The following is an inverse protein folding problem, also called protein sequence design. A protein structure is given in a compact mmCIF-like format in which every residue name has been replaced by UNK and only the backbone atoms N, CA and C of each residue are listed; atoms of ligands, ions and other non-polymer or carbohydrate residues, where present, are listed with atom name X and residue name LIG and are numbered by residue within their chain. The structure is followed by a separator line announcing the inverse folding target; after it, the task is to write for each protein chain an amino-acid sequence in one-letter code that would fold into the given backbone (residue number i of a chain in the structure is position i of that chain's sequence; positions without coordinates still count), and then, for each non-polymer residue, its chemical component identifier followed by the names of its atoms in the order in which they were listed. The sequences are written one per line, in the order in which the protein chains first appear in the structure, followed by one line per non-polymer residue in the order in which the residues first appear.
data_IF_254936898825
#
_entry.id   IF_254936898825
#
_cell.length_a   1.000
_cell.length_b   1.000
_cell.length_c   1.000
_cell.angle_alpha   90.00
_cell.angle_beta   90.00
_cell.angle_gamma   90.00
#
_symmetry.space_group_name_H-M   'P 1'
#
loop_
_entity.id
_entity.type
_entity.pdbx_description
1 polymer ?
#
# COMPACT_ATOMS: atom_id res chain seq x y z
N UNK A 1 -17.32 3.26 -20.17
CA UNK A 1 -17.94 2.78 -18.99
C UNK A 1 -16.97 2.67 -18.25
N UNK A 2 -16.60 2.75 -17.10
CA UNK A 2 -15.72 3.45 -15.91
C UNK A 2 -14.65 2.11 -17.10
N UNK A 3 -14.21 1.21 -16.74
CA UNK A 3 -13.02 0.34 -16.62
C UNK A 3 -12.01 0.72 -18.01
N UNK A 4 -12.24 1.62 -19.04
CA UNK A 4 -11.79 2.29 -20.02
C UNK A 4 -10.97 3.11 -19.38
N UNK A 5 -10.89 3.41 -18.38
CA UNK A 5 -10.64 5.07 -17.60
C UNK A 5 -9.57 4.60 -17.52
N UNK A 6 -9.16 3.12 -16.69
CA UNK A 6 -7.77 2.41 -16.41
C UNK A 6 -6.89 1.73 -17.58
N UNK A 7 -7.23 1.34 -18.38
CA UNK A 7 -6.00 1.08 -19.46
C UNK A 7 -5.05 1.78 -18.83
N UNK A 8 -3.65 1.05 -19.17
CA UNK A 8 -2.48 0.81 -18.41
C UNK A 8 -2.24 1.82 -19.84
N UNK A 9 -1.54 2.94 -19.39
CA UNK A 9 -0.62 3.84 -20.28
C UNK A 9 0.97 3.42 -20.09
N UNK A 10 1.06 3.69 -21.24
CA UNK A 10 2.76 3.07 -22.04
C UNK A 10 3.63 2.77 -20.61
N UNK A 11 4.14 3.39 -19.60
CA UNK A 11 4.71 2.89 -18.10
C UNK A 11 3.86 2.73 -17.43
N UNK A 12 2.88 2.29 -17.50
CA UNK A 12 2.03 1.96 -15.80
C UNK A 12 1.87 0.47 -15.97
N UNK A 13 1.48 0.63 -14.46
CA UNK A 13 0.90 -0.73 -14.34
C UNK A 13 -0.45 -0.96 -13.32
N UNK A 14 -1.30 -1.79 -13.90
CA UNK A 14 -2.27 -1.73 -13.50
C UNK A 14 -2.46 -3.19 -12.62
N UNK A 15 -3.61 -2.57 -11.16
CA UNK A 15 -3.14 -3.82 -10.10
C UNK A 15 -4.59 -3.48 -9.59
N UNK A 16 -5.19 -5.25 -10.00
CA UNK A 16 -6.34 -5.68 -8.91
C UNK A 16 -6.45 -5.58 -7.83
N UNK A 17 -6.43 -4.72 -6.99
CA UNK A 17 -6.44 -4.56 -5.57
C UNK A 17 -7.55 -5.85 -4.65
N UNK A 18 -6.43 -6.07 -3.78
CA UNK A 18 -6.85 -7.40 -2.83
C UNK A 18 -7.19 -6.60 -1.57
N UNK A 19 -6.50 -6.08 -1.00
CA UNK A 19 -6.27 -5.30 0.14
C UNK A 19 -5.61 -4.25 0.33
N UNK A 20 -5.34 -3.08 1.23
CA UNK A 20 -5.19 -1.94 1.90
C UNK A 20 -4.95 -2.32 2.83
N UNK A 21 -3.73 -1.34 3.43
CA UNK A 21 -3.19 -1.57 5.09
C UNK A 21 -2.93 -0.07 5.16
N UNK A 22 -3.72 0.80 5.75
CA UNK A 22 -3.82 1.93 6.16
C UNK A 22 -2.32 1.98 7.27
N UNK A 23 -1.45 3.53 7.03
CA UNK A 23 -0.79 3.47 8.03
C UNK A 23 -1.41 3.91 9.18
N UNK A 24 -0.76 3.52 10.75
CA UNK A 24 -1.10 3.41 11.64
C UNK A 24 -1.92 4.74 12.10
N UNK A 25 -0.96 5.84 11.57
CA UNK A 25 -1.29 7.15 12.24
C UNK A 25 -2.81 7.93 11.44
N UNK A 26 -3.10 7.46 10.52
CA UNK A 26 -3.90 7.65 9.82
C UNK A 26 -5.27 6.89 10.07
N UNK A 27 -5.23 5.68 10.29
CA UNK A 27 -6.36 4.52 10.90
C UNK A 27 -6.57 5.06 12.29
N UNK A 28 -5.43 5.41 13.39
CA UNK A 28 -5.52 5.57 14.80
C UNK A 28 -6.50 7.34 14.88
N UNK A 29 -6.17 8.22 13.81
CA UNK A 29 -6.74 9.40 13.67
C UNK A 29 -8.56 9.41 13.00
N UNK A 30 -8.51 8.18 12.46
CA UNK A 30 -9.99 8.08 12.13
C UNK A 30 -10.78 7.27 12.94
N UNK A 31 -9.92 5.98 13.96
CA UNK A 31 -11.03 5.54 14.55
C UNK A 31 -11.13 6.64 16.01
N UNK A 32 -10.20 7.54 16.51
CA UNK A 32 -10.28 8.26 17.38
C UNK A 32 -11.59 9.44 17.12
N UNK A 33 -11.71 9.75 16.16
CA UNK A 33 -12.93 11.17 15.38
C UNK A 33 -13.80 10.08 15.32
N UNK A 34 -14.22 8.93 15.34
CA UNK A 34 -15.63 8.55 15.40
C UNK A 34 -15.52 7.66 16.58
N UNK A 35 -14.67 7.56 17.71
CA UNK A 35 -15.18 7.15 18.59
C UNK A 35 -14.79 5.37 18.84
N UNK A 36 -14.02 4.69 17.96
CA UNK A 36 -14.22 3.58 17.68
C UNK A 36 -15.09 2.82 16.87
N UNK A 37 -16.38 4.04 16.13
CA UNK A 37 -17.25 3.17 15.56
C UNK A 37 -16.59 2.64 14.02
N UNK A 38 -16.75 1.70 13.68
CA UNK A 38 -16.18 1.02 12.86
C UNK A 38 -16.97 0.82 11.54
N UNK A 39 -18.41 1.23 11.39
CA UNK A 39 -19.07 1.75 10.42
C UNK A 39 -18.76 3.08 10.12
N UNK A 40 -18.49 3.86 10.92
CA UNK A 40 -18.34 5.37 10.42
C UNK A 40 -16.61 5.58 9.67
N UNK A 41 -15.94 4.72 10.22
CA UNK A 41 -14.46 5.00 10.21
C UNK A 41 -14.43 4.10 8.70
N UNK A 42 -15.33 3.07 7.84
CA UNK A 42 -15.43 2.50 6.87
C UNK A 42 -15.89 3.88 6.16
N UNK A 43 -17.15 4.23 6.35
CA UNK A 43 -17.64 5.05 5.47
C UNK A 43 -16.84 6.39 5.18
N UNK A 44 -15.86 7.18 5.78
CA UNK A 44 -15.39 8.08 6.21
C UNK A 44 -14.23 7.91 4.93
N UNK A 45 -13.19 6.27 4.94
CA UNK A 45 -12.13 6.04 3.98
C UNK A 45 -12.71 5.60 2.49
N UNK A 46 -14.20 5.43 2.49
CA UNK A 46 -14.16 5.15 1.33
C UNK A 46 -14.70 6.31 0.73
N UNK A 47 -15.13 7.02 1.14
CA UNK A 47 -16.05 8.59 1.11
C UNK A 47 -14.75 9.44 0.35
N UNK A 48 -13.27 9.19 1.19
CA UNK A 48 -12.08 9.66 1.07
C UNK A 48 -11.73 9.25 -0.51
N UNK A 49 -11.40 7.71 -0.09
CA UNK A 49 -11.29 7.65 -1.97
C UNK A 49 -11.86 7.98 -2.95
N UNK A 50 -13.63 7.38 -3.22
CA UNK A 50 -14.41 7.67 -3.87
C UNK A 50 -13.66 9.50 -4.20
N UNK A 51 -14.09 10.22 -3.30
CA UNK A 51 -13.62 11.79 -3.46
C UNK A 51 -12.66 12.19 -4.08
N UNK A 52 -11.46 11.85 -3.87
CA UNK A 52 -9.98 12.12 -4.10
C UNK A 52 -9.41 10.90 -5.39
N UNK A 53 -10.28 9.65 -5.69
CA UNK A 53 -9.67 8.56 -6.52
C UNK A 53 -8.14 8.45 -5.74
N UNK A 54 -7.83 8.51 -4.49
CA UNK A 54 -6.94 7.67 -3.96
C UNK A 54 -6.85 7.82 -2.43
N UNK A 55 -6.58 7.13 -1.58
CA UNK A 55 -6.42 6.80 -0.19
C UNK A 55 -5.27 8.41 0.69
N UNK A 56 -5.91 9.12 1.07
CA UNK A 56 -5.11 10.39 1.56
C UNK A 56 -5.95 11.14 2.50
N UNK A 57 -5.54 11.07 3.71
CA UNK A 57 -6.24 11.04 4.94
C UNK A 57 -5.96 12.83 5.03
N UNK A 58 -6.72 13.21 4.91
CA UNK A 58 -6.69 14.99 4.93
C UNK A 58 -6.36 15.49 6.14
N UNK A 59 -6.25 14.54 7.06
CA UNK A 59 -5.18 15.01 8.55
C UNK A 59 -4.18 14.97 8.38
N UNK A 60 -3.64 13.36 8.61
CA UNK A 60 -1.98 13.44 8.28
C UNK A 60 -1.57 13.40 7.13
N UNK A 61 -2.32 13.83 5.93
CA UNK A 61 -1.55 13.54 4.90
C UNK A 61 -1.14 12.10 3.87
N UNK A 62 -1.04 10.97 5.06
CA UNK A 62 -0.54 9.96 4.76
C UNK A 62 -1.73 8.95 3.84
N UNK A 63 -1.77 7.49 3.70
CA UNK A 63 -2.69 6.71 3.10
C UNK A 63 -1.92 5.33 3.56
N UNK A 64 -0.90 4.66 3.11
CA UNK A 64 -0.18 3.45 4.03
C UNK A 64 -0.18 2.58 2.56
N UNK A 65 -0.26 1.32 2.26
CA UNK A 65 0.06 0.51 1.16
C UNK A 65 -0.99 -0.27 0.81
N UNK A 66 -0.82 -1.36 -0.41
CA UNK A 66 -1.89 -1.93 -0.85
C UNK A 66 -1.17 -3.50 -1.02
N UNK A 67 -1.82 -4.49 -1.53
CA UNK A 67 -1.61 -5.88 -2.12
C UNK A 67 -2.38 -5.94 -3.12
N UNK A 68 -1.90 -6.52 -4.07
CA UNK A 68 -3.04 -6.23 -5.40
C UNK A 68 -2.30 -7.48 -6.20
N UNK A 69 -2.73 -7.94 -7.00
CA UNK A 69 -2.32 -8.67 -8.43
C UNK A 69 -2.31 -8.01 -9.93
N UNK A 70 -1.15 -7.64 -10.61
CA UNK A 70 -1.06 -7.27 -11.14
C UNK A 70 -1.71 -7.61 -12.64
N UNK A 71 -2.52 -6.84 -13.23
CA UNK A 71 -3.92 -7.08 -13.97
C UNK A 71 -3.26 -6.87 -15.55
N UNK A 72 -2.36 -5.67 -15.32
CA UNK A 72 -2.04 -5.77 -16.99
C UNK A 72 -0.58 -4.33 -16.61
N UNK A 73 0.11 -4.71 -17.84
CA UNK A 73 1.20 -3.86 -17.54
C UNK A 73 1.89 -3.26 -19.01
N UNK A 74 2.17 -1.77 -18.78
CA UNK A 74 1.93 -1.49 -20.06
C UNK A 74 3.30 -1.21 -20.88
N UNK A 75 3.58 -1.55 -21.76
CA UNK A 75 4.71 -2.27 -22.47
C UNK A 75 6.00 -1.25 -22.40
N UNK A 76 5.79 -0.10 -21.98
CA UNK A 76 7.40 0.59 -21.66
C UNK A 76 7.95 0.69 -19.99
N UNK A 77 6.52 -0.03 -19.12
CA UNK A 77 6.66 0.01 -17.65
C UNK A 77 8.31 -0.96 -17.33
N UNK A 78 8.96 0.41 -16.71
CA UNK A 78 10.57 -0.26 -15.87
C UNK A 78 10.34 -0.84 -14.41
N UNK A 79 8.70 -1.62 -14.41
CA UNK A 79 8.45 -1.99 -12.81
C UNK A 79 8.83 -3.61 -12.66
N UNK A 80 9.27 -3.96 -14.04
CA UNK A 80 10.23 -5.65 -13.99
C UNK A 80 8.82 -6.43 -13.60
N UNK A 81 7.74 -6.34 -13.76
CA UNK A 81 6.28 -6.97 -13.25
C UNK A 81 5.62 -7.27 -14.79
N UNK A 82 4.66 -8.70 -14.02
CA UNK A 82 4.54 -9.12 -14.95
C UNK A 82 2.80 -9.51 -14.71
N UNK A 83 1.60 -9.71 -15.69
CA UNK A 83 0.66 -9.85 -14.97
C UNK A 83 0.86 -11.19 -14.58
N UNK A 84 -0.48 -11.06 -13.50
CA UNK A 84 -0.71 -12.05 -12.48
C UNK A 84 0.30 -12.12 -11.06
N UNK A 85 1.70 -11.34 -11.38
CA UNK A 85 1.89 -11.24 -10.10
C UNK A 85 1.83 -10.59 -8.97
N UNK A 86 1.69 -11.20 -8.16
CA UNK A 86 1.41 -10.65 -6.68
C UNK A 86 2.02 -9.45 -5.55
N UNK A 87 1.69 -8.58 -5.79
CA UNK A 87 2.03 -7.47 -5.45
C UNK A 87 2.01 -6.42 -4.43
N UNK A 88 3.02 -6.29 -3.49
CA UNK A 88 2.60 -4.90 -2.31
C UNK A 88 3.48 -3.83 -3.07
N UNK A 89 2.57 -2.86 -2.74
CA UNK A 89 3.33 -1.45 -2.85
C UNK A 89 4.29 -0.77 -1.61
N UNK A 90 5.24 -0.18 -2.27
CA UNK A 90 5.93 0.44 -1.35
C UNK A 90 5.56 2.01 -1.35
N UNK A 91 5.16 2.03 -2.21
CA UNK A 91 4.81 3.81 -2.49
C UNK A 91 3.40 4.40 -1.72
N UNK A 92 3.63 4.82 -0.90
CA UNK A 92 1.89 5.32 -0.35
C UNK A 92 0.91 5.27 -1.60
N UNK A 93 -0.20 5.11 -0.45
CA UNK A 93 -1.56 5.05 -1.40
C UNK A 93 -2.19 6.45 -1.36
N UNK A 94 -1.22 7.24 -0.78
CA UNK A 94 -1.66 9.03 -0.85
C UNK A 94 -1.28 9.42 -2.48
N UNK A 95 -0.26 8.48 -3.33
CA UNK A 95 0.40 8.70 -4.48
C UNK A 95 -0.31 7.62 -5.18
N UNK A 96 -1.27 7.08 -4.92
CA UNK A 96 -1.10 5.74 -6.32
C UNK A 96 -2.84 6.27 -6.39
N UNK A 97 -3.40 5.99 -7.38
CA UNK A 97 -4.33 6.25 -8.33
C UNK A 97 -5.25 4.72 -7.98
N UNK A 98 -6.64 5.15 -7.44
CA UNK A 98 -7.44 4.04 -6.53
C UNK A 98 -8.64 4.30 -6.92
N UNK A 99 -9.24 3.34 -7.40
CA UNK A 99 -10.68 2.88 -7.25
C UNK A 99 -11.37 1.50 -6.47
N UNK A 100 -12.08 1.68 -5.68
CA UNK A 100 -12.76 0.65 -4.50
C UNK A 100 -14.13 0.40 -5.73
N UNK A 101 -14.51 -0.51 -5.60
CA UNK A 101 -15.38 -1.35 -6.19
C UNK A 101 -16.87 -2.22 -5.29
N UNK A 102 -16.36 -2.50 -3.94
CA UNK A 102 -17.11 -3.18 -3.10
C UNK A 102 -17.26 -2.63 -1.66
N UNK A 103 -17.73 -1.21 -2.08
CA UNK A 103 -17.57 -0.19 -0.65
C UNK A 103 -16.82 -0.45 0.46
N UNK A 104 -15.54 -1.34 0.37
CA UNK A 104 -15.06 -1.59 1.63
C UNK A 104 -16.11 -2.43 2.62
N UNK A 105 -16.75 -3.12 1.82
CA UNK A 105 -18.01 -3.87 3.05
C UNK A 105 -17.46 -4.90 3.78
N UNK A 106 -16.66 -5.86 3.56
CA UNK A 106 -15.95 -6.79 4.22
C UNK A 106 -14.95 -6.21 5.48
N UNK A 107 -14.69 -5.05 5.88
CA UNK A 107 -13.68 -4.60 6.80
C UNK A 107 -14.92 -3.92 7.62
N UNK A 108 -14.27 -4.20 9.16
CA UNK A 108 -15.49 -3.86 10.04
C UNK A 108 -14.93 -2.64 10.60
N UNK A 109 -13.96 -1.93 10.05
CA UNK A 109 -13.20 -0.49 10.32
C UNK A 109 -12.66 -0.88 11.52
N UNK A 110 -12.09 -1.63 12.09
CA UNK A 110 -11.46 -2.04 13.44
C UNK A 110 -9.93 -2.14 13.58
N UNK A 111 -9.45 -2.13 12.37
CA UNK A 111 -8.14 -2.55 11.80
C UNK A 111 -7.84 -1.61 10.67
N UNK A 112 -6.04 -1.27 11.03
CA UNK A 112 -6.03 -1.29 9.63
C UNK A 112 -5.65 -1.93 8.50
N UNK A 113 -5.96 -3.00 8.56
CA UNK A 113 -6.44 -4.11 7.51
C UNK A 113 -7.61 -4.47 6.59
N UNK A 114 -7.45 -3.79 5.52
CA UNK A 114 -9.00 -3.35 4.89
C UNK A 114 -8.96 -4.27 3.93
N UNK A 115 -9.78 -5.42 3.68
CA UNK A 115 -10.41 -6.18 2.14
C UNK A 115 -10.82 -5.38 1.83
N UNK A 116 -10.25 -5.50 0.48
CA UNK A 116 -10.71 -4.62 -0.64
C UNK A 116 -10.96 -5.21 -2.36
N UNK A 117 -11.84 -4.80 -2.56
CA UNK A 117 -11.39 -4.65 -3.99
C UNK A 117 -11.86 -3.67 -4.78
N UNK A 118 -11.26 -3.75 -6.08
CA UNK A 118 -10.85 -2.46 -6.84
C UNK A 118 -9.87 -2.44 -7.74
N UNK A 119 -9.53 -0.88 -8.59
CA UNK A 119 -8.41 -1.12 -9.07
C UNK A 119 -7.25 0.30 -8.88
N UNK A 120 -6.20 -0.40 -9.23
CA UNK A 120 -4.94 0.62 -8.24
C UNK A 120 -4.19 0.70 -9.53
N UNK A 121 -3.44 2.37 -9.75
CA UNK A 121 -2.67 2.49 -10.57
C UNK A 121 -1.19 2.74 -10.30
N UNK A 122 -0.22 2.14 -10.80
CA UNK A 122 1.27 2.29 -10.46
C UNK A 122 1.84 2.98 -11.91
N UNK A 123 2.50 4.15 -11.22
CA UNK A 123 3.14 4.61 -12.44
C UNK A 123 4.96 4.14 -12.61
N UNK A 124 5.35 4.53 -13.64
CA UNK A 124 6.89 3.83 -13.98
C UNK A 124 7.72 4.31 -12.97
N UNK A 125 7.87 5.06 -11.81
CA UNK A 125 8.73 5.72 -10.76
C UNK A 125 8.02 5.28 -9.41
N UNK A 126 7.07 3.91 -9.64
CA UNK A 126 6.49 3.28 -7.93
C UNK A 126 7.36 2.42 -7.71
N UNK A 127 7.30 2.60 -6.12
CA UNK A 127 8.14 1.39 -6.00
C UNK A 127 6.93 -0.21 -5.59
N UNK A 128 6.98 -1.48 -5.90
CA UNK A 128 6.34 -2.47 -5.50
C UNK A 128 7.27 -3.70 -5.64
N UNK A 129 7.21 -4.38 -4.76
CA UNK A 129 7.66 -5.79 -4.49
C UNK A 129 6.55 -7.02 -4.62
N UNK A 130 7.55 -7.92 -5.67
CA UNK A 130 6.81 -9.38 -5.88
C UNK A 130 6.73 -9.84 -4.59
N UNK A 131 5.43 -10.49 -4.54
CA UNK A 131 5.53 -11.22 -3.20
C UNK A 131 5.61 -12.64 -3.05
N UNK A 132 6.85 -13.22 -2.28
CA UNK A 132 6.61 -14.70 -2.63
C UNK A 132 5.67 -16.08 -2.45
N UNK A 133 5.63 -16.30 -3.35
CA UNK A 133 4.43 -17.63 -3.52
C UNK A 133 4.28 -18.49 -2.08
N UNK A 134 5.28 -18.44 -1.36
CA UNK A 134 5.58 -19.00 -0.19
C UNK A 134 4.87 -18.31 0.93
N UNK A 135 4.70 -16.48 0.91
CA UNK A 135 4.37 -16.12 2.26
C UNK A 135 2.57 -15.67 1.62
N UNK A 136 2.37 -15.44 3.05
CA UNK A 136 1.01 -15.47 2.72
C UNK A 136 1.06 -13.77 2.81
N UNK A 137 -0.01 -13.24 2.20
CA UNK A 137 -0.06 -11.55 2.39
C UNK A 137 -0.33 -10.84 3.47
N UNK A 138 -0.48 -11.38 4.37
CA UNK A 138 -0.55 -10.92 5.84
C UNK A 138 1.05 -11.17 6.77
N UNK A 139 1.83 -11.32 6.53
CA UNK A 139 3.46 -12.07 6.71
C UNK A 139 3.76 -11.00 5.60
N UNK A 140 3.93 -11.02 4.18
CA UNK A 140 4.47 -10.23 3.48
C UNK A 140 4.22 -8.74 4.00
N UNK A 141 3.23 -8.21 4.37
CA UNK A 141 3.29 -6.59 4.22
C UNK A 141 3.82 -6.57 6.06
N UNK A 142 4.06 -7.66 6.93
CA UNK A 142 4.47 -7.49 8.15
C UNK A 142 5.54 -7.26 7.96
N UNK A 143 6.51 -8.07 7.31
CA UNK A 143 8.16 -8.49 7.10
C UNK A 143 8.46 -7.02 6.03
N UNK A 144 7.59 -6.37 5.22
CA UNK A 144 7.75 -5.20 4.43
C UNK A 144 7.85 -3.65 4.62
N UNK A 145 6.48 -3.40 5.36
CA UNK A 145 6.20 -2.44 6.09
C UNK A 145 7.11 -2.74 7.41
N UNK A 146 7.27 -3.46 8.36
CA UNK A 146 7.82 -3.01 9.80
C UNK A 146 9.49 -3.52 9.95
N UNK A 147 9.64 -4.66 9.04
CA UNK A 147 11.38 -5.20 9.03
C UNK A 147 12.10 -4.32 8.48
N UNK A 148 11.78 -3.60 7.18
CA UNK A 148 12.69 -3.05 6.40
C UNK A 148 13.63 -1.99 7.26
N UNK A 149 13.30 -1.33 7.96
CA UNK A 149 14.04 -0.27 9.43
C UNK A 149 15.03 -0.95 9.68
N UNK A 150 14.84 -2.03 10.82
CA UNK A 150 15.89 -2.81 11.06
C UNK A 150 16.28 -3.78 10.49
N UNK A 151 16.27 -4.47 9.08
CA UNK A 151 17.13 -4.82 8.02
C UNK A 151 17.88 -4.02 7.59
N UNK A 152 17.48 -2.43 7.27
CA UNK A 152 18.57 -1.41 6.69
C UNK A 152 19.49 -0.90 7.91
N UNK A 153 19.18 -1.22 9.30
CA UNK A 153 20.08 -0.34 10.69
C UNK A 153 20.73 -1.81 10.70
N UNK A 154 20.64 -2.56 10.78
CA UNK A 154 21.64 -3.96 10.62
C UNK A 154 22.57 -4.40 9.49
N UNK A 155 22.18 -3.55 8.34
CA UNK A 155 23.16 -3.84 7.04
C UNK A 155 24.06 -2.41 7.57
N UNK A 156 23.68 -1.44 7.88
CA UNK A 156 24.89 -0.14 7.59
C UNK A 156 25.62 -0.14 9.14
N UNK A 157 25.10 -0.73 10.34
CA UNK A 157 25.99 -1.26 11.30
C UNK A 157 27.17 -2.12 10.49
N UNK A 158 26.77 -3.05 10.44
CA UNK A 158 27.87 -4.13 9.99
C UNK A 158 29.09 -3.50 8.36
N UNK A 159 28.22 -2.52 8.06
CA UNK A 159 29.43 -2.07 6.92
C UNK A 159 30.38 -0.74 7.91
N UNK A 160 29.58 -0.05 8.92
CA UNK A 160 30.06 0.59 9.85
C UNK A 160 31.56 -0.23 10.45
N UNK A 161 30.85 -1.52 11.08
CA UNK A 161 31.47 -2.52 11.38
C UNK A 161 32.78 -3.02 11.21
N UNK A 162 32.54 -2.96 9.89
CA UNK A 162 33.57 -3.83 8.48
C UNK A 162 34.88 -2.72 8.16
N UNK A 163 34.29 -1.48 8.38
CA UNK A 163 35.26 -0.06 8.31
C UNK A 163 35.95 -0.04 9.81
N UNK A 164 35.99 -0.55 10.68
CA UNK A 164 36.74 -0.34 11.97
C UNK A 164 36.22 0.85 12.71
N UNK A 165 35.02 0.96 12.13
CA UNK A 165 34.17 2.46 13.13
C UNK A 165 33.00 1.82 14.06
N UNK A 166 33.31 2.21 14.97
CA UNK A 166 31.83 1.77 16.27
C UNK A 166 30.74 2.62 16.04
N UNK A 167 29.65 1.99 15.64
CA UNK A 167 28.94 2.73 15.29
C UNK A 167 27.73 2.89 16.09
N UNK A 168 26.99 4.02 16.44
CA UNK A 168 26.17 4.58 17.74
C UNK A 168 25.22 4.83 17.21
N UNK A 169 24.15 4.20 17.51
CA UNK A 169 22.72 3.94 16.92
C UNK A 169 21.56 5.01 17.84
N UNK A 170 21.07 5.87 17.46
CA UNK A 170 19.72 6.95 18.05
C UNK A 170 18.94 6.01 17.74
N UNK A 171 17.78 6.14 18.56
CA UNK A 171 16.52 5.04 18.92
C UNK A 171 15.62 6.30 19.21
#
# INVERSE_FOLDING_TARGET
SAERRFAAISNEVRVRVRRLNLDAASFQQLHDKHVGDGARVRAEVAGIIASRGKMQNPVTGSGGMLIGTVAEVGPQSPLGLSAGDRVATLVSLSLTPLVITDGLERWDGRSERVPAAGTAVLFGRSIAARLPDDLSPELALMVMDVCGAPALVTRVVQEYAGAGRAPTVAV
#
